data_IF_750125038014
#
_entry.id   IF_750125038014
#
_cell.length_a   1.000
_cell.length_b   1.000
_cell.length_c   1.000
_cell.angle_alpha   90.00
_cell.angle_beta   90.00
_cell.angle_gamma   90.00
#
_symmetry.space_group_name_H-M   'P 1'
#
loop_
_entity.id
_entity.type
_entity.pdbx_description
1 polymer ?
#
# COMPACT_ATOMS: atom_id res chain seq x y z
N UNK A 1 27.22 14.39 -0.32
CA UNK A 1 25.99 13.82 0.31
C UNK A 1 25.22 13.40 -0.78
N UNK A 2 25.58 11.84 -0.74
CA UNK A 2 24.72 11.76 -2.48
C UNK A 2 23.49 10.73 -1.94
N UNK A 3 22.60 11.31 -3.10
CA UNK A 3 21.29 10.59 -3.23
C UNK A 3 20.27 9.84 -2.36
N UNK A 4 19.89 10.51 -1.86
CA UNK A 4 18.14 9.97 -1.00
C UNK A 4 17.45 10.55 -2.03
N UNK A 5 17.69 9.59 -3.60
CA UNK A 5 16.72 9.84 -4.69
C UNK A 5 15.50 9.88 -4.38
N UNK A 6 14.07 10.61 -4.76
CA UNK A 6 13.30 10.55 -3.93
C UNK A 6 12.28 9.61 -4.44
N UNK A 7 12.80 9.06 -5.69
CA UNK A 7 12.76 7.20 -6.16
C UNK A 7 12.81 6.31 -5.48
N UNK A 8 13.85 6.40 -4.27
CA UNK A 8 14.53 4.77 -3.77
C UNK A 8 13.30 5.24 -2.70
N UNK A 9 13.37 6.38 -1.85
CA UNK A 9 12.28 6.96 -0.75
C UNK A 9 11.02 6.13 -1.47
N UNK A 10 10.11 6.63 -2.64
CA UNK A 10 9.59 6.67 -3.03
C UNK A 10 8.64 4.75 -3.20
N UNK A 11 9.64 4.29 -3.39
CA UNK A 11 9.97 2.87 -3.45
C UNK A 11 9.81 1.79 -2.43
N UNK A 12 10.89 2.33 -1.45
CA UNK A 12 11.06 1.89 -0.08
C UNK A 12 9.23 1.73 0.55
N UNK A 13 8.93 3.32 0.53
CA UNK A 13 7.74 3.12 1.07
C UNK A 13 6.69 2.61 0.37
N UNK A 14 6.39 2.35 -0.55
CA UNK A 14 5.51 1.50 -1.26
C UNK A 14 5.72 0.07 -0.94
N UNK A 15 6.99 -0.28 -0.81
CA UNK A 15 7.44 -1.43 -0.32
C UNK A 15 7.30 -1.89 1.18
N UNK A 16 6.99 -0.55 2.14
CA UNK A 16 6.76 -1.02 3.36
C UNK A 16 4.94 -0.75 3.42
N UNK A 17 3.93 -0.29 2.27
CA UNK A 17 2.88 -0.02 3.03
C UNK A 17 2.04 -1.51 2.03
N UNK A 18 2.94 -2.11 1.27
CA UNK A 18 1.90 -3.54 1.05
C UNK A 18 2.60 -4.90 1.76
N UNK A 19 3.50 -4.79 2.24
CA UNK A 19 4.00 -5.45 3.85
C UNK A 19 3.24 -5.60 4.97
N UNK A 20 2.87 -4.03 5.28
CA UNK A 20 2.03 -3.77 6.43
C UNK A 20 0.27 -4.35 6.07
N UNK A 21 0.25 -3.81 4.97
CA UNK A 21 -1.40 -4.64 4.55
C UNK A 21 -1.44 -5.89 4.12
N UNK A 22 -0.05 -6.88 4.14
CA UNK A 22 -0.05 -8.00 4.25
C UNK A 22 -0.17 -8.89 5.41
N UNK A 23 0.80 -8.50 6.41
CA UNK A 23 0.89 -8.81 7.99
C UNK A 23 -0.59 -8.48 8.33
N UNK A 24 -1.35 -7.13 8.26
CA UNK A 24 -2.16 -6.63 8.61
C UNK A 24 -3.65 -7.35 8.12
N UNK A 25 -3.17 -7.80 6.83
CA UNK A 25 -4.44 -8.63 6.25
C UNK A 25 -4.33 -10.07 6.64
N UNK A 26 -2.84 -10.63 6.88
CA UNK A 26 -3.31 -12.08 7.63
C UNK A 26 -3.58 -12.16 8.90
N UNK A 27 -3.31 -11.22 10.21
CA UNK A 27 -3.65 -11.27 10.60
C UNK A 27 -5.12 -10.92 11.19
N UNK A 28 -6.03 -10.09 10.11
CA UNK A 28 -7.47 -10.18 10.04
C UNK A 28 -8.49 -11.60 10.04
N UNK A 29 -7.32 -12.28 8.99
CA UNK A 29 -7.95 -13.20 8.04
C UNK A 29 -7.96 -14.20 9.25
N UNK A 30 -6.35 -14.93 9.86
CA UNK A 30 -5.88 -15.72 10.60
C UNK A 30 -6.78 -15.52 11.79
N UNK A 31 -6.80 -14.27 12.50
CA UNK A 31 -8.13 -14.00 13.66
C UNK A 31 -9.05 -13.99 13.49
N UNK A 32 -9.77 -14.84 12.23
CA UNK A 32 -11.04 -15.20 12.29
C UNK A 32 -11.54 -16.37 12.94
N UNK A 33 -10.62 -16.71 14.02
CA UNK A 33 -10.68 -17.95 15.26
C UNK A 33 -12.08 -18.16 15.87
N UNK A 34 -13.33 -17.39 15.72
CA UNK A 34 -14.28 -17.45 16.24
C UNK A 34 -15.52 -17.25 15.79
N UNK A 35 -15.59 -18.33 14.26
CA UNK A 35 -16.49 -19.04 14.02
C UNK A 35 -17.70 -17.72 12.85
N UNK A 36 -17.67 -16.51 12.97
CA UNK A 36 -18.52 -15.94 11.83
C UNK A 36 -17.71 -14.64 11.44
N UNK A 37 -17.67 -14.73 9.96
CA UNK A 37 -17.92 -13.16 8.94
C UNK A 37 -16.88 -12.28 9.63
N UNK A 38 -15.52 -12.19 8.94
CA UNK A 38 -14.55 -11.32 9.20
C UNK A 38 -16.13 -9.73 8.63
N UNK A 39 -16.57 -8.93 9.52
CA UNK A 39 -17.21 -8.11 9.89
C UNK A 39 -16.29 -6.53 8.84
N UNK A 40 -17.41 -6.31 7.64
CA UNK A 40 -16.85 -5.27 6.97
C UNK A 40 -16.73 -4.11 7.32
N UNK A 41 -17.43 -4.05 8.83
CA UNK A 41 -17.49 -2.69 9.31
C UNK A 41 -16.58 -2.86 10.54
N UNK A 42 -15.62 -3.72 10.69
CA UNK A 42 -14.84 -3.69 12.18
C UNK A 42 -14.28 -2.88 11.65
N UNK A 43 -13.48 -1.99 12.64
CA UNK A 43 -12.85 -1.10 12.74
C UNK A 43 -10.98 -1.64 11.64
N UNK A 44 -10.84 -3.13 12.04
CA UNK A 44 -9.36 -3.60 11.47
C UNK A 44 -9.89 -3.62 9.79
N UNK A 45 -11.22 -3.83 9.11
CA UNK A 45 -11.38 -3.94 8.14
C UNK A 45 -11.81 -2.60 7.36
N UNK A 46 -12.08 -1.66 8.17
CA UNK A 46 -12.01 0.05 7.88
C UNK A 46 -10.54 0.40 7.70
N UNK A 47 -10.20 0.57 8.69
CA UNK A 47 -8.30 0.51 8.78
C UNK A 47 -7.46 -0.07 7.04
N UNK A 48 -8.05 -1.49 7.33
CA UNK A 48 -7.37 -2.33 5.98
C UNK A 48 -7.81 -1.48 4.58
N UNK A 49 -9.26 -0.96 4.79
CA UNK A 49 -9.95 -0.14 3.24
C UNK A 49 -9.08 1.11 3.36
N UNK A 50 -9.11 1.65 4.12
CA UNK A 50 -8.55 3.23 4.02
C UNK A 50 -6.43 3.12 3.88
N UNK A 51 -5.83 1.76 4.27
CA UNK A 51 -4.66 1.64 3.98
C UNK A 51 -4.75 1.34 1.95
N UNK A 52 -5.67 0.22 1.70
CA UNK A 52 -5.40 -0.16 0.17
C UNK A 52 -5.84 1.17 -0.73
N UNK A 53 -6.65 2.11 -0.30
CA UNK A 53 -6.81 3.52 -1.08
C UNK A 53 -5.63 4.42 -1.20
N UNK A 54 -4.92 4.45 0.51
CA UNK A 54 -3.46 5.12 0.29
C UNK A 54 -2.40 4.20 -0.30
N UNK A 55 -2.59 3.14 -0.46
CA UNK A 55 -1.45 2.39 -1.66
C UNK A 55 -1.90 2.75 -3.02
N UNK A 56 -3.40 2.48 -3.49
CA UNK A 56 -3.66 2.60 -4.79
C UNK A 56 -3.27 4.51 -4.84
N UNK A 57 -3.92 5.42 -4.29
CA UNK A 57 -3.42 6.98 -4.59
C UNK A 57 -1.69 7.60 -4.71
N UNK A 58 -0.99 6.23 -3.84
CA UNK A 58 0.29 6.28 -3.82
C UNK A 58 0.96 5.89 -5.35
N UNK A 59 0.48 4.79 -5.51
CA UNK A 59 0.57 3.77 -6.55
C UNK A 59 0.60 4.89 -8.05
N UNK A 60 -0.99 6.02 -7.98
CA UNK A 60 -0.78 6.23 -8.76
C UNK A 60 0.08 7.33 -9.04
N UNK A 61 0.14 8.09 -8.29
CA UNK A 61 0.78 9.16 -7.71
C UNK A 61 2.58 8.80 -8.43
N UNK A 62 2.70 8.09 -8.01
CA UNK A 62 3.99 7.06 -8.33
C UNK A 62 4.47 6.79 -9.80
N UNK A 63 3.43 6.27 -10.12
CA UNK A 63 2.90 6.10 -11.98
C UNK A 63 3.09 7.43 -12.86
N UNK A 64 2.55 8.41 -12.46
CA UNK A 64 2.41 9.92 -12.74
C UNK A 64 3.95 10.46 -12.72
N UNK A 65 4.58 10.32 -11.70
CA UNK A 65 5.81 10.75 -11.23
C UNK A 65 7.20 10.09 -11.87
N UNK A 66 7.01 8.90 -12.26
CA UNK A 66 8.01 8.14 -13.24
C UNK A 66 8.03 7.61 -14.49
N UNK A 67 6.47 7.47 -14.58
CA UNK A 67 6.06 6.85 -15.88
C UNK A 67 5.68 7.94 -17.09
N UNK A 68 5.29 9.11 -17.08
CA UNK A 68 5.33 10.27 -17.71
C UNK A 68 6.63 10.42 -18.12
N UNK A 69 7.92 10.19 -17.52
CA UNK A 69 8.94 10.46 -18.24
C UNK A 69 9.76 9.40 -18.99
N UNK A 70 8.91 8.09 -19.21
CA UNK A 70 9.10 7.24 -20.39
C UNK A 70 8.71 7.58 -21.76
N UNK A 71 7.75 8.27 -22.11
CA UNK A 71 7.05 8.72 -23.24
C UNK A 71 7.54 10.12 -23.65
N UNK A 72 8.54 10.89 -22.99
CA UNK A 72 9.33 11.58 -23.76
C UNK A 72 10.44 11.73 -23.68
N UNK A 73 10.85 10.39 -23.97
CA UNK A 73 11.83 10.07 -24.35
C UNK A 73 11.97 8.77 -25.78
N UNK A 74 11.34 9.60 -26.75
CA UNK A 74 11.31 8.85 -28.11
C UNK A 74 11.40 9.66 -29.09
#
# INVERSE_FOLDING_TARGET
MDEYSPKRHDIAQLKFLCENLYDEGIATLGDSHHGWVNDPTSSVNLQLNELIEHIASFVMSYKIKYMTKVIYRS
#
